data_IF_908994766501
#
_entry.id   IF_908994766501
#
_cell.length_a   1.000
_cell.length_b   1.000
_cell.length_c   1.000
_cell.angle_alpha   90.00
_cell.angle_beta   90.00
_cell.angle_gamma   90.00
#
_symmetry.space_group_name_H-M   'P 1'
#
loop_
_entity.id
_entity.type
_entity.pdbx_description
1 polymer ?
#
# COMPACT_ATOMS: atom_id res chain seq x y z
N UNK A 1 -23.77 8.41 -3.89
CA UNK A 1 -22.92 8.34 -2.71
C UNK A 1 -21.87 8.67 -2.12
N UNK A 2 -21.74 8.94 -0.83
CA UNK A 2 -20.55 9.60 -0.09
C UNK A 2 -19.96 8.39 0.51
N UNK A 3 -18.47 8.70 0.83
CA UNK A 3 -17.10 7.99 1.60
C UNK A 3 -18.49 6.24 1.96
N UNK A 4 -17.39 5.60 2.16
CA UNK A 4 -17.92 4.54 2.72
C UNK A 4 -17.67 4.33 4.38
N UNK A 5 -18.57 4.13 5.32
CA UNK A 5 -18.48 4.12 6.67
C UNK A 5 -17.99 2.95 7.42
N UNK A 6 -18.38 1.71 6.88
CA UNK A 6 -17.82 0.07 6.95
C UNK A 6 -16.20 0.15 6.84
N UNK A 7 -15.49 1.10 6.65
CA UNK A 7 -14.18 0.80 5.89
C UNK A 7 -13.54 2.00 6.79
N UNK A 8 -12.48 1.77 8.06
CA UNK A 8 -12.07 2.44 8.77
C UNK A 8 -10.17 2.66 8.46
N UNK A 9 -9.97 1.44 7.66
CA UNK A 9 -8.05 1.05 7.55
C UNK A 9 -8.33 0.30 6.07
N UNK A 10 -7.08 0.44 5.54
CA UNK A 10 -6.62 0.11 4.05
C UNK A 10 -5.32 -0.01 4.31
N UNK A 11 -4.97 -1.49 3.84
CA UNK A 11 -3.47 -2.39 3.40
C UNK A 11 -3.38 -1.52 1.65
N UNK A 12 -2.89 -1.26 1.24
CA UNK A 12 -2.02 -1.06 0.06
C UNK A 12 -0.99 -1.97 0.18
N UNK A 13 -1.05 -2.75 -1.38
CA UNK A 13 -0.19 -3.17 -1.60
C UNK A 13 1.03 -2.52 -2.63
N UNK A 14 2.65 -2.11 -2.44
CA UNK A 14 3.30 -1.47 -3.43
C UNK A 14 4.22 -2.78 -4.43
N UNK A 15 4.63 -2.05 -5.26
CA UNK A 15 5.20 -2.70 -6.29
C UNK A 15 6.36 -3.40 -5.92
N UNK A 16 6.88 -3.49 -4.98
CA UNK A 16 8.68 -3.58 -4.36
C UNK A 16 9.63 -2.69 -5.26
N UNK A 17 10.64 -3.72 -5.45
CA UNK A 17 11.62 -3.04 -6.66
C UNK A 17 11.48 -2.56 -7.85
N UNK A 18 11.91 -1.71 -8.57
CA UNK A 18 12.10 -1.09 -9.49
C UNK A 18 12.44 -2.40 -10.75
N UNK A 19 11.69 -2.94 -11.72
CA UNK A 19 12.25 -3.78 -12.93
C UNK A 19 12.15 -3.33 -14.45
N UNK A 20 12.77 -3.62 -15.20
CA UNK A 20 12.01 -3.67 -16.39
C UNK A 20 10.56 -4.39 -16.38
N UNK A 21 9.58 -3.26 -16.94
CA UNK A 21 8.57 -3.66 -16.87
C UNK A 21 7.14 -2.84 -15.84
N UNK A 22 7.96 -2.85 -14.64
CA UNK A 22 7.30 -2.45 -13.21
C UNK A 22 8.09 -1.86 -12.61
N UNK A 23 8.18 -0.34 -12.83
CA UNK A 23 9.30 0.56 -12.45
C UNK A 23 8.21 2.09 -11.68
N UNK A 24 8.80 3.34 -11.76
CA UNK A 24 8.35 4.46 -10.86
C UNK A 24 7.04 5.21 -10.71
N UNK A 25 6.10 4.45 -12.25
CA UNK A 25 4.65 4.73 -12.18
C UNK A 25 3.90 4.14 -11.40
N UNK A 26 4.48 2.80 -10.14
CA UNK A 26 3.97 2.65 -9.02
C UNK A 26 3.99 3.07 -7.65
N UNK A 27 5.60 4.02 -7.36
CA UNK A 27 5.70 4.83 -6.63
C UNK A 27 4.50 6.35 -6.51
N UNK A 28 4.78 6.50 -7.73
CA UNK A 28 3.54 7.78 -8.25
C UNK A 28 1.93 7.34 -7.76
N UNK A 29 1.62 6.35 -8.52
CA UNK A 29 0.73 5.42 -8.22
C UNK A 29 0.19 5.21 -6.83
N UNK A 30 1.62 5.00 -6.12
CA UNK A 30 0.57 4.65 -4.72
C UNK A 30 0.83 5.90 -3.60
N UNK A 31 1.85 6.50 -4.34
CA UNK A 31 2.16 8.01 -3.20
C UNK A 31 0.01 8.70 -3.50
N UNK A 32 -0.11 9.10 -4.54
CA UNK A 32 -1.61 9.58 -5.30
C UNK A 32 -2.34 8.63 -4.25
N UNK A 33 -2.41 7.34 -3.96
CA UNK A 33 -3.67 6.40 -3.64
C UNK A 33 -3.23 7.17 -1.97
N UNK A 34 -2.09 6.86 -1.64
CA UNK A 34 -1.63 7.21 -0.19
C UNK A 34 -2.38 8.42 0.51
N UNK A 35 -1.89 9.75 -0.41
CA UNK A 35 -2.34 10.83 -0.48
C UNK A 35 -4.01 11.24 -0.16
N UNK A 36 -4.74 10.62 -1.30
CA UNK A 36 -6.14 10.26 -1.29
C UNK A 36 -7.11 9.46 0.05
N UNK A 37 -6.24 8.49 0.07
CA UNK A 37 -6.90 7.82 1.28
C UNK A 37 -7.32 8.72 2.26
N UNK A 38 -5.80 9.25 2.77
CA UNK A 38 -5.31 10.11 3.79
C UNK A 38 -6.08 11.38 3.71
N UNK A 39 -6.16 11.93 2.89
CA UNK A 39 -7.57 13.16 2.83
C UNK A 39 -8.67 12.76 2.98
N UNK A 40 -9.30 12.32 2.40
CA UNK A 40 -10.67 11.11 3.03
C UNK A 40 -10.56 10.33 4.64
N UNK A 41 -9.51 10.60 5.24
CA UNK A 41 -9.76 10.11 6.93
C UNK A 41 -9.61 8.68 7.00
N UNK A 42 -9.14 8.13 6.09
CA UNK A 42 -9.12 6.64 6.08
C UNK A 42 -7.50 6.67 6.80
N UNK A 43 -6.99 5.46 7.78
CA UNK A 43 -6.03 5.09 8.22
C UNK A 43 -5.68 4.36 7.28
N UNK A 44 -4.29 4.63 6.60
CA UNK A 44 -3.34 4.29 5.85
C UNK A 44 -2.59 2.85 6.05
N UNK A 45 -2.32 1.93 5.60
CA UNK A 45 -1.23 0.48 6.20
C UNK A 45 -0.28 0.84 4.22
N UNK A 46 0.54 0.69 4.38
CA UNK A 46 1.56 0.05 3.08
C UNK A 46 2.45 -0.53 3.73
N UNK A 47 2.25 -1.51 2.66
CA UNK A 47 3.75 -2.58 2.22
C UNK A 47 3.86 -2.36 1.19
N UNK A 48 6.00 -1.97 1.17
CA UNK A 48 6.50 -1.56 -0.05
C UNK A 48 8.03 -1.94 0.55
N UNK A 49 8.76 -3.60 -0.27
CA UNK A 49 9.94 -3.15 0.13
C UNK A 49 11.25 -2.34 -0.58
N UNK A 50 10.48 -1.18 -1.62
CA UNK A 50 11.43 -0.21 -2.40
C UNK A 50 11.90 0.83 -1.57
N UNK A 51 12.95 0.74 -0.38
CA UNK A 51 13.06 2.13 0.23
C UNK A 51 13.26 3.05 -0.44
N UNK A 52 13.33 3.43 -1.77
CA UNK A 52 13.64 4.50 -2.56
C UNK A 52 12.46 5.20 -3.41
N UNK A 53 11.58 5.15 -2.34
CA UNK A 53 10.06 5.35 -2.93
C UNK A 53 9.45 6.70 -2.11
N UNK A 54 8.28 7.65 -2.87
CA UNK A 54 8.04 8.50 -1.86
C UNK A 54 6.71 7.97 -1.42
N UNK A 55 6.22 7.24 -1.67
CA UNK A 55 5.14 6.44 -0.64
C UNK A 55 5.46 5.84 0.46
N UNK A 56 6.59 5.77 0.66
CA UNK A 56 7.38 4.45 1.80
C UNK A 56 7.70 6.30 2.83
N UNK A 57 7.56 7.10 2.49
CA UNK A 57 8.50 8.13 3.23
C UNK A 57 7.09 8.34 4.55
N UNK A 58 7.72 8.49 5.70
CA UNK A 58 6.93 7.94 7.16
C UNK A 58 5.82 9.23 7.36
N UNK A 59 5.32 10.08 6.18
CA UNK A 59 4.59 11.05 6.99
C UNK A 59 3.23 10.35 5.35
N UNK A 60 3.52 9.84 4.45
CA UNK A 60 2.72 9.48 3.56
C UNK A 60 1.62 8.06 3.99
N UNK A 61 1.61 7.60 4.92
CA UNK A 61 1.10 6.53 5.46
C UNK A 61 0.70 6.70 7.07
N UNK A 62 -0.21 6.06 7.57
CA UNK A 62 -0.25 5.97 9.27
C UNK A 62 0.88 4.60 10.12
N UNK A 63 0.90 3.69 9.07
CA UNK A 63 1.61 2.91 8.93
C UNK A 63 2.32 2.02 7.95
N UNK A 64 4.21 2.33 7.45
CA UNK A 64 4.76 2.39 6.34
C UNK A 64 5.68 0.59 6.71
N UNK A 65 5.42 -0.38 5.92
CA UNK A 65 6.37 -1.85 6.17
C UNK A 65 7.54 -1.37 5.14
N UNK A 66 8.68 -0.93 5.53
CA UNK A 66 9.67 -1.74 4.31
C UNK A 66 9.84 -2.78 4.46
N UNK A 67 9.04 -3.83 3.94
CA UNK A 67 9.02 -5.57 4.13
C UNK A 67 8.37 -5.87 2.39
N UNK A 68 9.19 -7.44 2.37
CA UNK A 68 8.88 -7.50 1.21
C UNK A 68 7.65 -8.02 0.57
N UNK A 69 7.06 -7.67 -0.64
CA UNK A 69 5.97 -7.99 -0.61
C UNK A 69 5.68 -9.09 -1.25
N UNK A 70 5.48 -10.14 0.00
CA UNK A 70 5.36 -11.61 -0.08
C UNK A 70 3.91 -11.92 0.73
N UNK A 71 3.15 -13.24 0.29
CA UNK A 71 1.73 -13.00 1.01
C UNK A 71 2.31 -13.73 2.30
N UNK A 72 3.28 -14.51 2.84
CA UNK A 72 4.05 -14.48 4.09
C UNK A 72 4.42 -13.57 5.39
N UNK A 73 4.62 -12.30 4.84
CA UNK A 73 4.99 -11.27 5.45
C UNK A 73 3.64 -9.99 5.59
N UNK A 74 3.31 -9.83 3.95
CA UNK A 74 2.04 -9.82 4.28
C UNK A 74 0.91 -9.73 5.65
N UNK A 75 0.77 -11.38 5.54
CA UNK A 75 -0.07 -11.87 6.56
C UNK A 75 0.77 -11.11 7.69
N UNK A 76 1.61 -11.37 8.14
CA UNK A 76 2.21 -10.99 9.40
C UNK A 76 1.85 -9.26 9.73
N UNK A 77 1.74 -8.53 8.53
CA UNK A 77 1.29 -7.48 8.46
C UNK A 77 -0.21 -6.93 8.99
N UNK A 78 -0.95 -8.10 8.19
CA UNK A 78 -2.75 -7.83 8.09
C UNK A 78 -2.86 -8.54 9.88
N UNK A 79 -2.04 -9.68 10.69
CA UNK A 79 -2.06 -9.84 11.87
C UNK A 79 -1.90 -9.09 12.97
N UNK A 80 -1.43 -8.46 12.89
CA UNK A 80 -0.72 -6.99 13.31
C UNK A 80 -1.65 -6.01 13.27
N UNK A 81 -2.23 -5.47 12.34
CA UNK A 81 -2.18 -4.66 11.40
C UNK A 81 -3.95 -4.33 11.57
N UNK A 82 -4.62 -5.24 10.85
CA UNK A 82 -6.31 -5.80 11.20
C UNK A 82 -6.56 -4.99 10.10
N UNK A 83 -6.13 -4.99 8.32
CA UNK A 83 -7.03 -3.66 7.67
C UNK A 83 -8.68 -4.41 7.66
N UNK A 84 -9.66 -3.54 7.00
CA UNK A 84 -11.09 -3.53 6.61
C UNK A 84 -10.61 -3.67 5.44
N UNK A 85 -9.91 -3.40 4.43
CA UNK A 85 -9.78 -4.01 2.93
C UNK A 85 -8.61 -3.62 2.41
N UNK A 86 -8.50 -4.12 1.28
CA UNK A 86 -6.46 -4.30 0.85
C UNK A 86 -7.48 -3.36 -0.20
N UNK A 87 -6.13 -2.43 -1.20
CA UNK A 87 -5.99 -1.78 -2.12
C UNK A 87 -5.14 -2.91 -3.01
N UNK A 88 -5.43 -3.70 -4.11
CA UNK A 88 -4.43 -4.75 -4.89
C UNK A 88 -3.85 -3.87 -5.76
N UNK A 89 -4.06 -2.70 -6.39
CA UNK A 89 -4.33 -2.13 -7.63
C UNK A 89 -3.31 -0.82 -8.14
N UNK A 90 -2.50 -0.41 -7.07
CA UNK A 90 -1.54 0.60 -7.17
C UNK A 90 0.09 -0.71 -7.12
N UNK A 91 -0.29 -1.26 -7.25
CA UNK A 91 1.51 -1.97 -6.74
C UNK A 91 1.74 -3.09 -8.28
N UNK A 92 1.35 -2.86 -9.32
CA UNK A 92 1.11 -3.71 -10.88
C UNK A 92 0.91 -5.23 -10.37
N UNK A 93 1.65 -5.75 -11.12
CA UNK A 93 1.45 -7.27 -11.18
C UNK A 93 1.96 -8.00 -9.96
N UNK A 94 2.86 -7.13 -9.01
CA UNK A 94 3.46 -7.60 -7.61
C UNK A 94 2.73 -7.65 -6.40
N UNK A 95 2.09 -6.82 -6.85
CA UNK A 95 0.64 -6.44 -6.05
C UNK A 95 -0.68 -7.71 -6.18
N UNK A 96 -1.16 -7.73 -7.35
CA UNK A 96 -1.75 -8.32 -8.19
C UNK A 96 -1.96 -10.19 -7.40
N UNK A 97 -0.39 -10.26 -7.71
CA UNK A 97 -0.23 -11.99 -7.61
C UNK A 97 0.07 -11.71 -5.78
N UNK A 98 0.23 -11.07 -5.18
CA UNK A 98 0.31 -11.13 -3.86
C UNK A 98 -1.10 -10.99 -3.30
N UNK A 99 -2.25 -10.74 -3.62
CA UNK A 99 -3.41 -10.41 -3.23
C UNK A 99 -4.63 -11.49 -3.35
#
# INVERSE_FOLDING_TARGET
>A
MGKRTDIQSILILGAGPIVIGQACEFDYSGAQACKALREEGYRVILVNSNPATIMTDPDMADATYIEPVTWQAVRKVIEVERPDAILPTMGGQTALNCA
#
